data_IF_244027322361
#
_entry.id   IF_244027322361
#
_cell.length_a   1.000
_cell.length_b   1.000
_cell.length_c   1.000
_cell.angle_alpha   90.00
_cell.angle_beta   90.00
_cell.angle_gamma   90.00
#
_symmetry.space_group_name_H-M   'P 1'
#
loop_
_entity.id
_entity.type
_entity.pdbx_description
1 polymer ?
#
# COMPACT_ATOMS: atom_id res chain seq x y z
N UNK A 1 4.65 26.95 -14.85
CA UNK A 1 4.30 25.81 -15.58
C UNK A 1 3.36 24.98 -15.26
N UNK A 2 2.57 25.05 -15.91
CA UNK A 2 1.65 23.95 -15.77
C UNK A 2 2.34 22.88 -16.63
N UNK A 3 0.85 21.47 -15.98
CA UNK A 3 1.92 20.03 -17.02
C UNK A 3 1.71 20.22 -18.55
N UNK A 4 0.56 20.54 -19.09
CA UNK A 4 -0.03 20.91 -20.51
C UNK A 4 1.39 21.39 -20.76
N UNK A 5 1.84 23.22 -20.27
CA UNK A 5 2.91 23.47 -21.00
C UNK A 5 4.90 22.85 -20.70
N UNK A 6 4.79 21.97 -20.06
CA UNK A 6 6.06 21.32 -20.19
C UNK A 6 5.95 19.69 -20.54
N UNK A 7 4.63 19.13 -20.97
CA UNK A 7 4.78 18.31 -22.63
C UNK A 7 5.20 19.13 -23.65
N UNK A 8 4.37 20.29 -24.10
CA UNK A 8 4.70 20.97 -24.97
C UNK A 8 6.22 21.21 -25.41
N UNK A 9 6.57 22.06 -24.31
CA UNK A 9 7.92 22.47 -24.30
C UNK A 9 8.84 20.69 -24.49
N UNK A 10 8.52 19.62 -24.01
CA UNK A 10 9.57 18.72 -24.24
C UNK A 10 9.43 17.72 -25.65
N UNK A 11 7.86 18.15 -26.16
CA UNK A 11 7.43 17.84 -27.35
C UNK A 11 8.43 18.88 -28.47
N UNK A 12 8.15 19.82 -28.13
CA UNK A 12 8.67 21.09 -29.16
C UNK A 12 10.25 21.08 -29.03
N UNK A 13 11.08 20.15 -28.04
CA UNK A 13 12.62 20.19 -27.99
C UNK A 13 12.65 19.12 -28.93
N UNK A 14 11.67 18.12 -28.33
CA UNK A 14 12.30 16.65 -29.29
C UNK A 14 11.91 16.71 -30.88
N UNK A 15 11.03 17.54 -31.26
CA UNK A 15 11.09 17.95 -32.94
C UNK A 15 11.86 18.21 -33.00
N UNK A 16 12.68 19.61 -32.56
CA UNK A 16 14.01 20.49 -33.11
C UNK A 16 15.08 19.75 -32.85
N UNK A 17 14.98 18.95 -32.28
CA UNK A 17 16.04 17.92 -32.06
C UNK A 17 16.45 16.71 -33.35
N UNK A 18 14.93 15.98 -33.78
CA UNK A 18 15.00 15.23 -34.81
C UNK A 18 15.14 15.71 -35.78
N UNK A 19 15.23 17.58 -36.10
CA UNK A 19 15.49 17.24 -37.65
C UNK A 19 16.94 17.71 -37.33
N UNK A 20 17.72 18.41 -36.78
CA UNK A 20 18.72 18.57 -36.74
C UNK A 20 19.84 17.14 -36.47
N UNK A 21 19.30 16.53 -36.00
CA UNK A 21 19.72 14.88 -35.62
C UNK A 21 19.03 14.08 -36.05
N UNK A 22 18.71 13.75 -37.48
CA UNK A 22 17.70 12.68 -37.63
C UNK A 22 18.43 11.10 -37.60
N UNK A 23 19.69 10.99 -37.34
CA UNK A 23 19.83 9.43 -37.62
C UNK A 23 20.51 9.07 -35.72
N UNK A 24 20.08 10.15 -35.02
CA UNK A 24 19.85 10.06 -33.32
C UNK A 24 18.77 9.66 -33.04
N UNK A 25 18.79 8.87 -31.69
CA UNK A 25 17.65 8.60 -31.16
C UNK A 25 17.15 9.76 -30.17
N UNK A 26 15.31 9.95 -30.20
CA UNK A 26 14.89 11.42 -29.73
C UNK A 26 15.37 11.79 -28.22
N UNK A 27 15.72 12.92 -28.35
CA UNK A 27 16.10 13.49 -27.06
C UNK A 27 15.17 13.20 -25.55
N UNK A 28 14.28 12.87 -25.80
CA UNK A 28 13.38 12.21 -25.12
C UNK A 28 13.10 11.01 -24.39
N UNK A 29 14.02 10.05 -25.06
CA UNK A 29 14.64 8.77 -24.98
C UNK A 29 15.87 9.06 -23.86
N UNK A 30 16.55 10.22 -23.86
CA UNK A 30 17.40 9.89 -23.02
C UNK A 30 17.46 10.15 -21.56
N UNK A 31 18.15 8.80 -20.67
CA UNK A 31 17.53 8.63 -19.31
C UNK A 31 17.77 10.10 -18.81
N UNK A 32 19.03 10.90 -18.89
CA UNK A 32 18.81 12.09 -18.03
C UNK A 32 17.57 12.88 -18.05
N UNK A 33 17.36 13.09 -19.47
CA UNK A 33 16.12 13.49 -19.81
C UNK A 33 14.60 13.32 -19.19
N UNK A 34 14.53 12.30 -18.92
CA UNK A 34 13.67 11.22 -18.64
C UNK A 34 13.34 11.42 -17.32
N UNK A 35 14.45 11.01 -16.48
CA UNK A 35 14.89 11.73 -15.38
C UNK A 35 14.13 12.75 -14.43
N UNK A 36 14.79 14.25 -14.98
CA UNK A 36 14.78 15.20 -15.07
C UNK A 36 13.12 15.39 -15.29
N UNK A 37 12.61 15.39 -16.26
CA UNK A 37 10.68 15.36 -15.74
C UNK A 37 10.31 14.68 -15.50
N UNK A 38 10.40 13.20 -15.16
CA UNK A 38 10.03 12.85 -13.86
C UNK A 38 10.24 12.82 -12.55
N UNK A 39 11.03 13.57 -12.39
CA UNK A 39 11.65 14.47 -11.10
C UNK A 39 10.85 15.41 -10.65
N UNK A 40 10.43 16.67 -12.03
CA UNK A 40 9.79 18.01 -12.13
C UNK A 40 8.42 17.17 -11.89
N UNK A 41 8.00 16.52 -13.02
CA UNK A 41 6.62 15.94 -12.34
C UNK A 41 6.13 15.55 -10.54
N UNK A 42 7.47 15.01 -10.18
CA UNK A 42 7.00 14.40 -8.75
C UNK A 42 7.28 15.81 -7.50
N UNK A 43 7.55 16.75 -7.73
CA UNK A 43 7.98 18.17 -7.02
C UNK A 43 6.64 18.61 -7.13
N UNK A 44 5.67 18.47 -7.79
CA UNK A 44 4.12 18.60 -7.50
C UNK A 44 3.62 17.48 -6.97
N UNK A 45 4.14 17.55 -5.38
CA UNK A 45 3.43 16.72 -4.33
C UNK A 45 1.71 17.59 -4.06
N UNK A 46 0.87 16.82 -4.67
CA UNK A 46 -0.34 16.99 -4.50
C UNK A 46 -0.79 17.17 -3.09
N UNK A 47 -0.20 18.11 -1.72
CA UNK A 47 -0.85 17.63 -0.69
C UNK A 47 -1.94 17.85 -0.43
N UNK A 48 -2.37 16.30 0.36
CA UNK A 48 -3.81 16.23 0.42
C UNK A 48 -5.16 16.93 0.47
N UNK A 49 -6.00 16.95 -0.24
CA UNK A 49 -7.62 17.60 -0.48
C UNK A 49 -7.76 17.95 1.36
N UNK A 50 -7.59 19.39 1.11
CA UNK A 50 -8.18 19.45 3.25
C UNK A 50 -9.76 19.13 3.16
N UNK A 51 -10.78 18.78 1.82
CA UNK A 51 -11.82 18.68 2.29
C UNK A 51 -11.86 16.53 1.90
N UNK A 52 -11.24 15.79 2.67
CA UNK A 52 -11.10 14.29 2.75
C UNK A 52 -11.63 14.28 3.72
N UNK A 53 -12.72 13.57 3.93
CA UNK A 53 -13.04 12.87 5.43
C UNK A 53 -12.30 12.39 5.96
N UNK A 54 -11.83 12.96 7.02
CA UNK A 54 -10.80 12.03 7.89
C UNK A 54 -11.58 10.45 8.11
N UNK A 55 -10.27 9.72 7.66
CA UNK A 55 -10.16 8.19 7.87
C UNK A 55 -10.30 8.05 9.48
N UNK A 56 -11.39 7.84 10.34
CA UNK A 56 -11.49 7.92 11.59
C UNK A 56 -11.18 5.97 11.54
N UNK A 57 -10.29 5.77 12.69
CA UNK A 57 -9.85 4.05 12.47
C UNK A 57 -10.62 3.71 13.75
N UNK A 58 -11.48 4.60 14.42
CA UNK A 58 -11.99 4.02 15.88
C UNK A 58 -12.93 3.26 15.77
N UNK A 59 -13.88 4.11 14.43
CA UNK A 59 -15.25 3.66 14.15
C UNK A 59 -15.24 2.50 13.61
N UNK A 60 -14.28 2.19 13.06
CA UNK A 60 -14.05 0.45 11.80
C UNK A 60 -13.95 -0.07 13.07
N UNK A 61 -13.13 0.43 14.41
CA UNK A 61 -12.58 -1.06 15.37
C UNK A 61 -13.90 -1.02 15.61
N UNK A 62 -14.71 -0.04 16.40
CA UNK A 62 -15.92 -0.17 17.11
C UNK A 62 -16.52 -1.25 15.91
N UNK A 63 -16.45 -1.25 14.36
CA UNK A 63 -17.58 -1.52 13.95
C UNK A 63 -17.19 -3.13 14.20
N UNK A 64 -15.87 -3.53 14.03
CA UNK A 64 -15.27 -4.99 13.77
C UNK A 64 -15.35 -5.39 15.31
N UNK A 65 -15.44 -4.70 16.13
CA UNK A 65 -15.41 -5.23 17.87
C UNK A 65 -16.81 -5.63 17.64
N UNK A 66 -17.63 -4.67 17.41
CA UNK A 66 -19.07 -5.18 17.38
C UNK A 66 -19.79 -7.07 16.38
N UNK A 67 -18.51 -7.17 15.39
CA UNK A 67 -18.91 -8.66 14.94
C UNK A 67 -18.99 -9.66 16.02
N UNK A 68 -18.44 -9.33 17.15
CA UNK A 68 -17.59 -10.83 18.42
C UNK A 68 -16.95 -11.06 18.16
N UNK A 69 -16.51 -12.04 19.17
CA UNK A 69 -15.37 -12.33 19.88
C UNK A 69 -14.23 -13.47 18.88
N UNK A 70 -13.42 -13.11 18.60
CA UNK A 70 -13.07 -13.83 17.86
C UNK A 70 -12.69 -14.94 17.55
N UNK A 71 -13.25 -15.96 18.68
CA UNK A 71 -13.10 -17.38 18.92
C UNK A 71 -15.12 -17.74 18.83
N UNK A 72 -15.66 -17.13 18.51
CA UNK A 72 -16.93 -16.97 17.76
C UNK A 72 -17.54 -17.09 16.60
N UNK A 73 -16.87 -16.15 15.73
CA UNK A 73 -16.99 -16.00 14.46
C UNK A 73 -17.11 -16.90 14.00
N UNK A 74 -17.98 -17.07 13.05
CA UNK A 74 -18.12 -17.95 11.61
C UNK A 74 -16.78 -17.88 10.85
N UNK A 75 -16.57 -18.58 9.51
CA UNK A 75 -15.30 -18.55 9.02
C UNK A 75 -15.48 -17.14 8.07
N UNK A 76 -16.70 -16.78 7.81
CA UNK A 76 -16.98 -16.17 6.78
C UNK A 76 -16.65 -14.76 7.51
N UNK A 77 -17.21 -14.67 8.42
CA UNK A 77 -16.86 -12.78 9.22
C UNK A 77 -15.35 -12.92 9.91
N UNK A 78 -14.78 -14.42 10.46
CA UNK A 78 -13.41 -14.36 10.47
C UNK A 78 -12.72 -13.62 9.79
N UNK A 79 -12.71 -14.54 8.57
CA UNK A 79 -11.52 -14.10 7.41
C UNK A 79 -12.19 -12.44 7.20
N UNK A 80 -13.73 -11.87 6.99
CA UNK A 80 -13.87 -10.53 6.96
C UNK A 80 -12.82 -9.59 8.18
N UNK A 81 -13.11 -10.09 9.51
CA UNK A 81 -12.38 -9.70 10.54
C UNK A 81 -10.97 -9.65 10.40
N UNK A 82 -10.01 -10.47 9.79
CA UNK A 82 -9.13 -10.76 9.94
C UNK A 82 -8.63 -9.96 8.15
N UNK A 83 -9.17 -9.77 7.54
CA UNK A 83 -8.67 -8.53 6.48
C UNK A 83 -9.07 -7.40 6.90
N UNK A 84 -10.14 -6.88 7.86
CA UNK A 84 -9.98 -5.20 8.05
C UNK A 84 -8.79 -4.74 9.29
N UNK A 85 -8.87 -6.20 10.35
CA UNK A 85 -7.69 -5.69 11.07
C UNK A 85 -5.98 -5.57 10.36
N UNK A 86 -5.86 -6.53 9.44
CA UNK A 86 -4.50 -6.24 9.02
C UNK A 86 -4.82 -5.11 7.92
N UNK A 87 -5.58 -5.02 7.34
CA UNK A 87 -5.65 -3.89 6.65
C UNK A 87 -4.93 -2.40 7.48
N UNK A 88 -5.98 -2.30 8.74
CA UNK A 88 -5.44 -1.20 9.28
C UNK A 88 -3.76 -1.16 9.96
N UNK A 89 -3.64 -2.39 10.24
CA UNK A 89 -2.03 -2.67 10.98
C UNK A 89 -1.39 -2.67 10.24
N UNK A 90 -1.32 -2.77 8.58
CA UNK A 90 -0.05 -2.46 7.64
C UNK A 90 -0.45 -1.74 7.07
N UNK A 91 -1.60 -0.83 6.92
CA UNK A 91 -2.13 -0.17 5.88
C UNK A 91 -2.16 -0.27 4.30
N UNK A 92 -2.30 -1.98 4.14
CA UNK A 92 -2.27 -2.71 2.52
C UNK A 92 -3.19 -2.72 2.17
N UNK A 93 -3.49 -2.79 0.60
CA UNK A 93 -4.19 -2.36 0.00
C UNK A 93 -5.32 -4.19 -0.02
N UNK A 94 -6.29 -3.91 0.27
CA UNK A 94 -7.37 -5.26 0.48
C UNK A 94 -7.00 -6.28 -0.32
N UNK A 95 -7.21 -5.70 -1.71
CA UNK A 95 -7.51 -6.32 -2.76
C UNK A 95 -6.08 -6.42 -3.50
N UNK A 96 -4.88 -5.64 -3.72
CA UNK A 96 -3.81 -5.79 -4.75
C UNK A 96 -3.20 -6.56 -3.59
N UNK A 97 -2.80 -5.81 -2.42
CA UNK A 97 -1.58 -6.00 -1.34
C UNK A 97 -2.22 -7.48 -0.62
N UNK A 98 -3.27 -7.61 0.13
CA UNK A 98 -3.84 -8.59 0.69
C UNK A 98 -4.73 -9.85 0.23
N UNK A 99 -4.53 -9.44 -1.02
CA UNK A 99 -6.01 -10.63 -1.59
C UNK A 99 -5.00 -11.31 -3.10
N UNK A 100 -3.49 -10.84 -2.25
CA UNK A 100 -2.78 -11.77 -3.19
C UNK A 100 -2.15 -12.86 -2.16
N UNK A 101 -1.80 -12.56 -0.33
CA UNK A 101 -1.27 -12.98 0.10
C UNK A 101 -1.84 -14.84 0.71
N UNK A 102 -0.79 -15.28 0.48
CA UNK A 102 -0.68 -17.23 0.64
C UNK A 102 -0.23 -17.23 2.17
N UNK A 103 -0.95 -18.56 2.46
CA UNK A 103 -0.33 -18.72 3.63
C UNK A 103 1.31 -19.25 3.92
N UNK A 104 1.83 -19.30 3.00
CA UNK A 104 3.25 -19.21 2.90
C UNK A 104 3.98 -17.85 2.92
N UNK A 105 3.09 -17.01 2.80
CA UNK A 105 3.79 -15.84 2.88
C UNK A 105 3.52 -15.13 4.23
N UNK A 106 3.08 -15.77 5.03
CA UNK A 106 2.93 -15.59 6.60
C UNK A 106 3.39 -16.13 7.68
N UNK A 107 4.36 -15.66 8.69
CA UNK A 107 5.36 -16.31 9.41
C UNK A 107 4.81 -15.59 10.92
N UNK A 108 4.58 -16.67 11.65
CA UNK A 108 4.47 -16.31 13.24
C UNK A 108 5.29 -15.92 14.02
N UNK A 109 6.14 -15.24 14.82
CA UNK A 109 6.72 -15.23 15.42
C UNK A 109 6.16 -15.15 17.39
N UNK A 110 7.05 -16.07 17.57
CA UNK A 110 6.68 -17.03 18.98
C UNK A 110 7.86 -17.08 19.98
N UNK A 111 7.93 -16.34 21.37
CA UNK A 111 8.41 -16.74 22.62
C UNK A 111 7.93 -17.22 23.72
N UNK A 112 8.23 -18.02 23.91
CA UNK A 112 7.88 -19.54 25.32
C UNK A 112 6.89 -19.90 24.74
N UNK A 113 6.62 -20.58 23.65
CA UNK A 113 5.58 -20.74 22.86
C UNK A 113 4.41 -19.82 23.08
N UNK A 114 4.47 -18.62 23.39
CA UNK A 114 3.38 -18.05 22.80
C UNK A 114 3.74 -17.02 22.06
N UNK A 115 2.73 -17.12 20.84
CA UNK A 115 2.76 -15.85 19.67
C UNK A 115 3.22 -14.29 20.29
N UNK A 116 3.86 -13.75 19.60
CA UNK A 116 4.25 -12.44 19.99
C UNK A 116 4.02 -11.65 18.75
N UNK A 117 3.93 -11.78 17.46
CA UNK A 117 4.09 -11.18 16.17
C UNK A 117 3.30 -12.18 14.71
N UNK A 118 3.50 -11.27 14.18
CA UNK A 118 3.70 -12.01 12.70
C UNK A 118 4.27 -11.08 11.74
N UNK A 119 5.01 -12.36 10.78
CA UNK A 119 5.29 -11.07 9.80
C UNK A 119 4.55 -11.79 7.83
N UNK A 120 4.36 -10.84 7.48
CA UNK A 120 3.64 -10.67 6.07
C UNK A 120 4.21 -10.23 4.97
N UNK A 121 4.74 -11.40 4.26
CA UNK A 121 5.23 -10.63 3.32
C UNK A 121 4.73 -11.15 1.75
N UNK A 122 4.65 -9.58 1.30
CA UNK A 122 3.72 -10.08 -0.66
C UNK A 122 4.81 -10.01 -1.20
N UNK A 123 4.31 -10.40 -2.43
CA UNK A 123 5.41 -11.14 -3.54
C UNK A 123 5.69 -9.73 -4.27
N UNK A 124 5.68 -8.71 -4.17
CA UNK A 124 6.80 -7.31 -4.19
C UNK A 124 6.34 -6.30 -3.81
N UNK A 125 7.32 -5.87 -3.33
CA UNK A 125 8.18 -5.48 -2.48
C UNK A 125 7.84 -5.10 -0.96
N UNK A 126 6.99 -5.60 -0.28
CA UNK A 126 6.30 -5.00 0.63
C UNK A 126 6.18 -5.87 1.74
N UNK A 127 6.98 -6.33 3.00
CA UNK A 127 7.09 -6.55 4.11
C UNK A 127 6.44 -6.00 5.28
N UNK A 128 5.26 -6.47 6.24
CA UNK A 128 5.18 -6.44 7.53
C UNK A 128 5.26 -6.59 8.60
N UNK A 129 6.24 -6.26 9.48
CA UNK A 129 5.63 -7.20 11.15
C UNK A 129 5.06 -6.69 12.00
N UNK A 130 4.00 -7.25 12.14
CA UNK A 130 2.93 -6.68 13.39
C UNK A 130 3.09 -7.42 14.43
N UNK A 131 2.83 -7.09 15.35
CA UNK A 131 3.11 -7.20 17.05
C UNK A 131 1.75 -7.93 17.51
N UNK A 132 1.15 -8.22 18.57
CA UNK A 132 0.31 -8.66 19.20
C UNK A 132 -0.70 -6.49 20.05
N UNK A 133 -1.71 -6.72 19.64
CA UNK A 133 -1.87 -5.70 20.27
C UNK A 133 -3.19 -6.18 21.82
N UNK A 134 -2.95 -5.02 23.02
CA UNK A 134 -3.50 -5.73 24.07
C UNK A 134 -5.07 -5.93 24.24
N UNK A 135 -5.54 -5.47 23.05
CA UNK A 135 -7.46 -5.92 23.24
C UNK A 135 -6.91 -7.23 22.30
N UNK A 136 -7.56 -8.22 22.70
CA UNK A 136 -7.65 -9.23 22.18
C UNK A 136 -8.19 -9.55 21.05
N UNK A 137 -9.53 -9.12 21.36
CA UNK A 137 -10.71 -8.99 20.27
C UNK A 137 -10.65 -8.04 19.19
N UNK A 138 -9.67 -7.05 18.69
CA UNK A 138 -9.32 -6.16 17.49
C UNK A 138 -7.54 -7.10 17.12
N UNK A 139 -6.96 -7.48 17.73
CA UNK A 139 -5.88 -8.09 17.17
C UNK A 139 -5.72 -8.68 16.39
N UNK A 140 -4.55 -7.61 15.12
CA UNK A 140 -4.64 -8.51 14.39
C UNK A 140 -4.04 -9.91 14.03
N UNK A 141 -2.86 -10.08 14.61
CA UNK A 141 -2.03 -11.51 14.81
C UNK A 141 -3.09 -12.64 15.42
N UNK A 142 -3.77 -12.24 16.56
CA UNK A 142 -4.39 -13.15 16.98
C UNK A 142 -5.85 -13.75 16.30
N UNK A 143 -6.72 -12.56 15.57
CA UNK A 143 -7.53 -12.61 14.29
C UNK A 143 -7.00 -13.94 13.39
N UNK A 144 -5.90 -12.92 12.58
CA UNK A 144 -4.69 -13.74 12.00
C UNK A 144 -4.86 -15.42 12.04
N UNK A 145 -3.97 -15.58 13.03
CA UNK A 145 -3.61 -16.78 13.77
C UNK A 145 -5.07 -17.73 14.21
N UNK A 146 -6.06 -17.74 14.38
CA UNK A 146 -7.39 -18.05 14.19
C UNK A 146 -8.12 -18.28 13.05
N UNK A 147 -7.80 -17.78 12.24
CA UNK A 147 -8.16 -17.92 10.25
C UNK A 147 -7.59 -18.58 9.74
#
# INVERSE_FOLDING_TARGET
LSLQHLNVVRSAIASVYQVVHAQEPSLGNHALVQQFFKARKRTRSKLPNRNQEIFDIDLKLVLVENWGATKDLPLDKLQKKTLVLLTIATMWRPRSDLGNLQHRDVTFVEFEGKIIGATLAARQPKASKIGITMSENLCPVKTLHAF
#
